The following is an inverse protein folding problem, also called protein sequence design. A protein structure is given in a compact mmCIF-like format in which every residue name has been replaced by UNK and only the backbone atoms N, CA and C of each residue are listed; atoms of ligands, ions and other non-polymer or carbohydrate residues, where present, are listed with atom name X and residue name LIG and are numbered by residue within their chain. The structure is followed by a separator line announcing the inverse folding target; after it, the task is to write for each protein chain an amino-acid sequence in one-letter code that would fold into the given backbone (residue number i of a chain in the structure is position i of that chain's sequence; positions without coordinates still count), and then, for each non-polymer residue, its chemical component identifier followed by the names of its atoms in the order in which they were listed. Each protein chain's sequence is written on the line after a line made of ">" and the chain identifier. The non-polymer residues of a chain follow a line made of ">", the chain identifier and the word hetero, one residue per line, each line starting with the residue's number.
data_IF_260055283759
#
_entry.id   IF_260055283759
#
_cell.length_a   1.000
_cell.length_b   1.000
_cell.length_c   1.000
_cell.angle_alpha   90.00
_cell.angle_beta   90.00
_cell.angle_gamma   90.00
#
_symmetry.space_group_name_H-M   'P 1'
#
loop_
_entity.id
_entity.type
_entity.pdbx_description
1 polymer ?
#
# COMPACT_ATOMS: atom_id res chain seq x y z
N UNK A 1 -33.45 5.47 -37.24
CA UNK A 1 -32.19 6.77 -37.70
C UNK A 1 -30.95 7.01 -36.80
N UNK A 2 -29.83 6.76 -37.02
CA UNK A 2 -28.78 6.03 -36.50
C UNK A 2 -28.32 6.86 -35.45
N UNK A 3 -27.87 5.56 -34.54
CA UNK A 3 -27.12 5.71 -33.11
C UNK A 3 -25.97 6.17 -33.21
N UNK A 4 -25.26 7.36 -33.73
CA UNK A 4 -23.96 8.00 -33.32
C UNK A 4 -23.63 7.86 -31.75
N UNK A 5 -23.08 6.87 -31.38
CA UNK A 5 -22.38 7.24 -29.97
C UNK A 5 -22.04 8.01 -30.20
N UNK A 6 -21.58 9.18 -28.78
CA UNK A 6 -20.92 10.07 -29.31
C UNK A 6 -19.02 10.04 -29.37
N UNK A 7 -18.43 10.00 -30.19
CA UNK A 7 -17.50 9.92 -31.05
C UNK A 7 -16.23 10.03 -29.21
N UNK A 8 -17.21 11.07 -28.67
CA UNK A 8 -16.11 11.28 -27.31
C UNK A 8 -16.76 10.23 -25.96
N UNK A 9 -17.88 9.45 -26.12
CA UNK A 9 -18.60 8.61 -25.48
C UNK A 9 -17.52 7.34 -25.69
N UNK A 10 -17.22 7.10 -27.13
CA UNK A 10 -16.71 6.53 -27.32
C UNK A 10 -14.95 5.74 -27.27
N UNK A 11 -15.00 7.39 -27.24
CA UNK A 11 -12.95 7.28 -26.84
C UNK A 11 -12.99 7.27 -25.39
N UNK A 12 -13.88 7.58 -24.40
CA UNK A 12 -13.94 7.75 -23.21
C UNK A 12 -14.03 6.20 -22.49
N UNK A 13 -14.71 5.14 -23.49
CA UNK A 13 -14.91 3.73 -23.35
C UNK A 13 -13.82 2.94 -23.42
N UNK A 14 -13.16 3.57 -24.16
CA UNK A 14 -11.68 2.75 -24.57
C UNK A 14 -10.26 3.53 -23.96
N UNK A 15 -10.26 4.52 -23.66
CA UNK A 15 -9.26 5.33 -22.52
C UNK A 15 -9.02 5.06 -21.17
N UNK A 16 -10.74 5.01 -20.65
CA UNK A 16 -10.72 4.59 -19.48
C UNK A 16 -10.30 3.18 -18.98
N UNK A 17 -10.70 2.07 -19.31
CA UNK A 17 -10.24 0.88 -18.94
C UNK A 17 -8.42 0.89 -18.95
N UNK A 18 -7.49 1.49 -19.85
CA UNK A 18 -6.34 1.54 -20.28
C UNK A 18 -5.75 2.16 -19.19
N UNK A 19 -6.04 3.90 -19.23
CA UNK A 19 -5.61 4.71 -17.90
C UNK A 19 -5.68 3.69 -16.50
N UNK A 20 -6.60 3.25 -16.42
CA UNK A 20 -7.09 2.25 -14.87
C UNK A 20 -5.61 0.98 -14.73
N UNK A 21 -5.42 0.83 -16.13
CA UNK A 21 -4.59 -0.06 -16.27
C UNK A 21 -3.04 -0.04 -15.86
N UNK A 22 -2.78 1.17 -16.48
CA UNK A 22 -1.46 1.80 -16.41
C UNK A 22 -1.51 2.54 -14.90
N UNK A 23 -2.54 2.92 -13.82
CA UNK A 23 -2.42 3.34 -13.25
C UNK A 23 -2.06 1.67 -11.92
N UNK A 24 -3.06 1.36 -11.85
CA UNK A 24 -3.00 -0.22 -10.92
C UNK A 24 -1.66 -0.78 -11.11
N UNK A 25 -1.05 -1.08 -12.71
CA UNK A 25 -0.24 -1.63 -13.18
C UNK A 25 1.44 -1.18 -12.36
N UNK A 26 1.17 0.56 -12.41
CA UNK A 26 2.52 1.45 -12.05
C UNK A 26 2.22 0.70 -10.90
N UNK A 27 1.38 1.10 -9.99
CA UNK A 27 1.70 0.95 -8.52
C UNK A 27 1.81 -0.66 -8.04
N UNK A 28 1.39 -1.81 -8.41
CA UNK A 28 1.70 -2.82 -8.63
C UNK A 28 3.11 -3.16 -8.71
N UNK A 29 3.95 -2.50 -9.99
CA UNK A 29 5.06 -2.70 -10.14
C UNK A 29 6.17 -2.32 -9.15
N UNK A 30 5.73 -0.70 -8.66
CA UNK A 30 6.35 -0.30 -7.69
C UNK A 30 6.49 -1.11 -6.49
N UNK A 31 5.13 -1.60 -5.97
CA UNK A 31 4.91 -2.12 -4.72
C UNK A 31 5.65 -3.34 -4.70
N UNK A 32 6.05 -4.23 -6.31
CA UNK A 32 6.46 -5.47 -6.06
C UNK A 32 8.08 -5.29 -5.72
N UNK A 33 8.83 -4.11 -6.03
CA UNK A 33 10.28 -4.10 -5.90
C UNK A 33 10.27 -3.75 -4.45
N UNK A 34 9.03 -3.04 -3.60
CA UNK A 34 9.18 -2.82 -2.13
C UNK A 34 9.01 -4.09 -1.21
N UNK A 35 7.93 -4.94 -1.27
CA UNK A 35 7.45 -5.96 -0.61
C UNK A 35 8.75 -6.90 -0.09
N UNK A 36 8.42 -7.22 1.26
CA UNK A 36 9.40 -8.45 1.63
C UNK A 36 8.71 -9.23 1.72
N UNK A 37 7.50 -9.19 2.02
CA UNK A 37 6.32 -10.00 2.06
C UNK A 37 4.75 -10.05 1.90
N UNK A 38 3.99 -10.88 2.59
CA UNK A 38 2.71 -10.67 2.09
C UNK A 38 1.77 -9.40 3.05
N UNK A 39 2.28 -9.03 4.04
CA UNK A 39 1.57 -7.87 4.75
C UNK A 39 2.56 -6.80 4.55
N UNK A 40 3.30 -6.79 3.61
CA UNK A 40 4.27 -4.86 3.42
C UNK A 40 3.33 -3.98 2.62
N UNK A 41 2.16 -4.59 1.91
CA UNK A 41 1.29 -3.51 1.14
C UNK A 41 0.23 -2.93 1.78
N UNK A 42 0.03 -2.74 3.18
CA UNK A 42 -1.22 -1.95 3.75
C UNK A 42 -2.23 -2.86 4.04
N UNK A 43 -2.41 -3.77 2.75
CA UNK A 43 -4.34 -4.38 2.38
C UNK A 43 -3.55 -5.85 2.57
N UNK A 44 -3.78 -6.62 3.92
CA UNK A 44 -3.41 -7.94 4.43
C UNK A 44 -4.06 -8.77 2.81
N UNK A 45 -3.48 -9.51 2.18
CA UNK A 45 -4.15 -10.72 1.31
C UNK A 45 -4.66 -12.02 2.52
N UNK A 46 -5.71 -11.60 2.67
CA UNK A 46 -6.50 -12.22 3.53
C UNK A 46 -6.53 -13.72 3.04
N UNK A 47 -6.81 -13.93 1.38
CA UNK A 47 -7.23 -15.11 0.70
C UNK A 47 -6.31 -16.26 0.76
N UNK A 48 -4.96 -16.02 0.78
CA UNK A 48 -3.32 -16.46 0.10
C UNK A 48 -3.90 -17.62 0.54
N UNK A 49 -3.65 -18.74 0.11
CA UNK A 49 -2.98 -20.34 1.17
C UNK A 49 -1.94 -20.75 1.45
N UNK A 50 -0.73 -19.59 2.39
CA UNK A 50 0.57 -19.54 2.96
C UNK A 50 1.17 -18.18 2.69
N UNK A 51 2.13 -18.56 3.64
CA UNK A 51 3.01 -17.25 3.69
C UNK A 51 4.57 -17.29 2.86
N UNK A 52 4.82 -16.04 2.39
CA UNK A 52 5.81 -15.89 1.28
C UNK A 52 6.44 -14.79 1.85
N UNK A 53 7.82 -14.88 1.17
CA UNK A 53 8.76 -13.94 0.65
C UNK A 53 9.31 -13.14 -0.36
N UNK A 54 9.43 -11.88 -0.59
CA UNK A 54 10.48 -11.58 -1.84
C UNK A 54 11.88 -11.64 -1.71
N UNK A 55 12.17 -13.05 -1.74
CA UNK A 55 13.12 -13.54 -1.35
C UNK A 55 14.51 -12.48 -2.41
N UNK A 56 14.45 -11.95 -3.22
CA UNK A 56 15.58 -11.30 -3.88
C UNK A 56 15.20 -9.64 -3.10
N UNK A 57 14.22 -9.43 -2.76
CA UNK A 57 13.67 -7.84 -1.93
C UNK A 57 14.42 -7.89 -1.00
N UNK A 58 14.19 -9.24 -0.21
CA UNK A 58 14.86 -9.44 1.64
C UNK A 58 16.18 -9.17 1.38
N UNK A 59 17.03 -10.00 0.29
CA UNK A 59 18.30 -10.05 0.04
C UNK A 59 18.61 -8.58 -0.76
N UNK A 60 18.06 -7.65 -1.22
CA UNK A 60 18.28 -6.28 -1.37
C UNK A 60 18.39 -5.33 -0.25
N UNK A 61 17.57 -5.25 0.45
CA UNK A 61 17.21 -4.80 1.57
C UNK A 61 18.30 -5.20 2.68
N UNK A 62 18.91 -6.53 2.84
CA UNK A 62 19.87 -6.92 3.76
C UNK A 62 21.29 -6.15 3.23
N UNK A 63 21.51 -5.88 1.96
CA UNK A 63 22.59 -5.51 1.21
C UNK A 63 22.42 -4.49 1.29
N UNK A 64 21.49 -3.36 1.48
CA UNK A 64 21.29 -2.05 1.07
C UNK A 64 21.99 -1.33 2.44
N UNK A 65 21.28 -1.93 3.22
CA UNK A 65 20.96 -1.50 5.02
C UNK A 65 22.64 -2.39 5.52
N UNK A 66 23.72 -3.13 4.95
CA UNK A 66 24.75 -3.72 5.69
C UNK A 66 24.30 -4.55 6.64
N UNK A 67 23.42 -5.74 6.74
CA UNK A 67 23.04 -6.64 7.83
C UNK A 67 23.34 -7.55 7.26
N UNK A 68 23.02 -8.80 8.32
CA UNK A 68 23.21 -10.25 7.71
C UNK A 68 22.45 -10.56 7.03
N UNK A 69 22.18 -11.25 6.14
CA UNK A 69 20.71 -11.47 5.28
C UNK A 69 20.04 -13.03 5.74
N UNK A 70 20.87 -13.76 6.40
CA UNK A 70 20.15 -14.74 7.26
C UNK A 70 19.19 -14.00 8.35
N UNK A 71 19.60 -13.31 9.27
CA UNK A 71 18.93 -12.36 10.03
C UNK A 71 17.66 -11.49 9.85
N UNK A 72 18.06 -10.84 8.55
CA UNK A 72 17.00 -10.12 7.63
C UNK A 72 15.85 -11.42 7.23
N UNK A 73 16.13 -12.38 6.62
CA UNK A 73 15.42 -13.75 6.37
C UNK A 73 14.83 -14.04 7.40
N UNK A 74 15.15 -14.46 8.66
CA UNK A 74 14.83 -14.83 9.99
C UNK A 74 13.48 -13.83 10.25
N UNK A 75 13.80 -12.50 10.51
CA UNK A 75 13.08 -11.43 11.07
C UNK A 75 11.78 -11.59 9.57
N UNK A 76 12.25 -11.26 8.60
CA UNK A 76 10.80 -11.45 7.88
C UNK A 76 9.86 -12.53 8.13
N UNK A 77 10.80 -13.63 7.67
CA UNK A 77 9.52 -15.22 8.04
C UNK A 77 8.80 -15.08 9.21
N UNK A 78 9.35 -14.07 10.85
CA UNK A 78 8.59 -14.42 11.93
C UNK A 78 8.15 -13.09 12.05
N UNK A 79 7.82 -12.21 11.13
CA UNK A 79 6.85 -10.82 11.04
C UNK A 79 5.63 -11.08 10.50
N UNK A 80 6.15 -12.12 9.30
CA UNK A 80 4.64 -12.52 8.21
C UNK A 80 4.09 -13.61 9.21
N UNK A 81 4.52 -14.74 10.03
CA UNK A 81 3.66 -15.46 10.68
C UNK A 81 3.25 -14.74 12.14
N UNK A 82 3.86 -13.76 12.73
CA UNK A 82 3.32 -12.35 13.65
C UNK A 82 1.94 -12.03 13.19
N UNK A 83 2.01 -11.41 11.88
CA UNK A 83 1.05 -11.05 11.47
C UNK A 83 -0.11 -11.54 10.89
N UNK A 84 0.16 -12.71 10.14
CA UNK A 84 -0.91 -13.84 9.92
C UNK A 84 -1.68 -14.44 11.15
N UNK A 85 -1.07 -14.70 12.19
CA UNK A 85 -1.71 -15.10 13.93
C UNK A 85 -2.11 -14.05 14.04
N UNK A 86 -2.11 -12.62 13.92
CA UNK A 86 -3.18 -11.70 14.23
C UNK A 86 -4.01 -11.86 13.63
N UNK A 87 -4.28 -11.24 12.71
CA UNK A 87 -5.22 -11.66 11.47
C UNK A 87 -5.74 -13.02 11.56
N UNK A 88 -5.53 -13.82 12.02
CA UNK A 88 -6.17 -15.07 11.70
C UNK A 88 -7.28 -15.25 12.92
N UNK A 89 -7.19 -14.06 14.13
CA UNK A 89 -8.16 -13.66 14.80
C UNK A 89 -9.61 -13.54 14.17
N UNK A 90 -11.02 -14.63 14.82
CA UNK A 90 -12.14 -14.05 14.21
C UNK A 90 -12.71 -12.77 14.59
N UNK A 91 -12.43 -11.92 15.49
CA UNK A 91 -13.05 -10.52 15.73
C UNK A 91 -12.25 -9.65 14.50
N UNK A 92 -11.16 -10.13 14.85
CA UNK A 92 -10.07 -9.14 14.15
C UNK A 92 -9.73 -8.20 12.81
N UNK A 93 -10.05 -9.71 12.26
CA UNK A 93 -10.80 -10.53 10.41
C UNK A 93 -11.56 -9.73 10.33
N UNK A 94 -12.31 -10.13 10.89
CA UNK A 94 -14.20 -9.19 10.24
C UNK A 94 -14.37 -8.07 10.92
N UNK A 95 -13.88 -7.35 11.72
CA UNK A 95 -13.81 -5.69 12.57
C UNK A 95 -12.73 -5.15 10.78
N UNK A 96 -11.54 -5.70 10.73
CA UNK A 96 -10.74 -4.96 9.45
C UNK A 96 -11.28 -5.38 8.46
N UNK A 97 -12.01 -6.29 8.09
CA UNK A 97 -12.73 -6.23 6.86
C UNK A 97 -14.37 -5.14 6.86
N UNK A 98 -14.45 -5.22 7.79
CA UNK A 98 -15.83 -4.12 7.56
C UNK A 98 -15.73 -3.01 7.91
N UNK A 99 -14.63 -2.23 8.31
CA UNK A 99 -14.08 -0.88 8.16
C UNK A 99 -13.47 -0.55 7.31
N UNK A 100 -12.73 -1.86 6.00
CA UNK A 100 -12.10 -0.90 4.87
C UNK A 100 -14.19 -1.49 3.91
N UNK A 101 -14.65 -2.41 3.84
CA UNK A 101 -15.97 -2.49 3.23
C UNK A 101 -16.83 -0.97 3.31
N UNK A 102 -17.35 0.01 4.90
CA UNK A 102 -17.38 0.73 4.98
C UNK A 102 -16.53 2.20 4.34
N UNK A 103 -15.55 1.97 4.01
CA UNK A 103 -14.93 3.22 3.72
C UNK A 103 -14.76 2.59 1.86
N UNK A 104 -14.73 2.03 1.19
CA UNK A 104 -14.97 2.41 -0.03
C UNK A 104 -16.29 1.77 -0.45
N UNK A 105 -17.47 1.66 0.24
CA UNK A 105 -19.06 2.12 0.05
C UNK A 105 -19.20 2.96 -0.36
N UNK A 106 -18.76 4.21 -0.41
CA UNK A 106 -18.98 5.13 -0.89
C UNK A 106 -18.45 5.90 -1.70
N UNK A 107 -17.44 5.14 -2.16
CA UNK A 107 -15.99 5.87 -3.07
C UNK A 107 -16.88 5.18 -5.05
N UNK A 108 -16.62 6.22 -5.59
CA UNK A 108 -17.15 6.71 -6.88
C UNK A 108 -16.27 7.21 -7.77
N UNK A 109 -16.30 6.90 -9.11
CA UNK A 109 -15.49 7.31 -9.95
C UNK A 109 -15.69 8.81 -10.44
N UNK A 110 -14.64 9.51 -10.53
CA UNK A 110 -14.87 11.45 -11.11
C UNK A 110 -14.81 11.20 -12.14
N UNK A 111 -15.83 10.82 -12.44
CA UNK A 111 -15.69 11.23 -14.35
C UNK A 111 -15.58 13.00 -14.43
N UNK A 112 -15.65 13.79 -13.69
CA UNK A 112 -15.30 15.67 -14.23
C UNK A 112 -14.33 15.56 -14.22
N UNK A 113 -13.02 15.26 -13.42
CA UNK A 113 -11.78 15.06 -13.55
C UNK A 113 -11.42 14.17 -14.15
N UNK A 114 -11.97 13.28 -14.63
CA UNK A 114 -11.59 12.20 -16.39
C UNK A 114 -11.88 13.12 -17.45
N UNK A 115 -13.21 13.78 -17.46
CA UNK A 115 -13.24 14.40 -18.78
C UNK A 115 -12.97 15.86 -18.85
N UNK A 116 -12.16 16.16 -17.84
CA UNK A 116 -11.01 17.68 -17.62
C UNK A 116 -9.81 17.41 -18.50
N UNK A 117 -9.23 16.13 -18.21
CA UNK A 117 -7.92 15.67 -18.62
C UNK A 117 -8.31 14.89 -20.27
N UNK A 118 -9.64 14.08 -20.51
CA UNK A 118 -9.46 14.57 -21.66
C UNK A 118 -9.30 15.12 -22.34
N UNK A 119 -10.36 16.46 -22.56
CA UNK A 119 -9.91 17.84 -22.76
C UNK A 119 -8.99 18.12 -23.12
N UNK A 120 -7.73 17.98 -21.92
CA UNK A 120 -6.71 18.77 -22.29
C UNK A 120 -5.60 18.41 -22.96
N UNK A 121 -5.71 16.53 -23.46
CA UNK A 121 -5.20 15.47 -24.19
C UNK A 121 -5.58 15.97 -25.65
N UNK A 122 -6.66 17.10 -25.83
CA UNK A 122 -7.25 17.18 -26.98
C UNK A 122 -6.92 18.54 -28.10
N UNK A 123 -5.76 19.45 -26.90
CA UNK A 123 -4.92 20.02 -27.22
C UNK A 123 -4.11 20.46 -27.68
N UNK A 124 -3.43 20.83 -28.67
CA UNK A 124 -1.70 21.28 -28.82
C UNK A 124 -0.97 20.25 -28.18
N UNK A 125 -0.60 19.22 -28.75
CA UNK A 125 0.59 18.14 -28.12
C UNK A 125 0.53 17.52 -26.73
N UNK A 126 -1.04 17.29 -26.48
CA UNK A 126 -1.55 16.38 -25.83
C UNK A 126 -1.29 15.05 -25.90
N UNK A 127 -1.37 14.19 -27.16
CA UNK A 127 -1.30 13.30 -27.55
C UNK A 127 0.42 12.86 -27.24
N UNK A 128 1.14 13.80 -27.40
CA UNK A 128 2.50 13.96 -27.38
C UNK A 128 3.23 13.85 -25.86
N UNK A 129 2.09 14.65 -24.73
CA UNK A 129 2.67 14.73 -23.20
C UNK A 129 1.78 13.28 -22.56
N UNK A 130 1.06 12.30 -23.30
CA UNK A 130 0.46 10.95 -23.20
C UNK A 130 1.55 9.85 -23.51
N UNK A 131 2.46 10.22 -24.54
CA UNK A 131 3.28 9.22 -25.09
C UNK A 131 4.77 9.33 -24.46
N UNK A 132 5.04 10.61 -23.38
CA UNK A 132 6.02 10.58 -22.84
C UNK A 132 7.15 10.83 -23.92
N UNK A 133 7.84 11.83 -23.75
CA UNK A 133 9.18 12.14 -23.88
C UNK A 133 10.18 11.56 -24.12
N UNK A 134 11.05 10.72 -24.83
CA UNK A 134 11.57 9.90 -25.24
C UNK A 134 12.55 9.62 -23.93
N UNK A 135 12.23 8.75 -22.67
CA UNK A 135 12.89 8.53 -21.38
C UNK A 135 12.20 8.79 -20.29
N UNK A 136 10.90 9.11 -20.29
CA UNK A 136 10.16 9.01 -18.93
C UNK A 136 8.86 8.13 -19.18
N UNK A 137 9.01 7.39 -18.34
CA UNK A 137 7.71 6.16 -17.97
C UNK A 137 6.30 7.19 -17.53
N UNK A 138 6.71 8.60 -17.99
CA UNK A 138 5.22 9.77 -17.51
C UNK A 138 4.30 8.99 -17.87
N UNK A 139 3.30 8.07 -18.05
CA UNK A 139 1.53 8.17 -18.70
C UNK A 139 1.19 9.56 -18.12
N UNK A 140 0.06 9.86 -18.31
CA UNK A 140 -0.64 10.97 -18.13
C UNK A 140 -1.06 11.55 -16.55
N UNK A 141 -0.06 12.63 -16.29
CA UNK A 141 0.12 12.62 -15.36
C UNK A 141 -1.53 12.98 -14.59
N UNK A 142 -2.08 12.41 -13.72
CA UNK A 142 -3.40 12.91 -13.24
C UNK A 142 -2.93 13.38 -11.97
N UNK A 143 -3.82 14.46 -12.50
CA UNK A 143 -3.44 15.81 -10.84
C UNK A 143 -4.30 15.85 -9.92
N UNK A 144 -5.86 14.82 -9.95
CA UNK A 144 -6.21 14.33 -9.14
C UNK A 144 -6.31 13.07 -8.67
N UNK A 145 -7.51 12.45 -7.62
CA UNK A 145 -7.78 11.34 -7.53
C UNK A 145 -8.78 10.25 -7.96
N UNK A 146 -8.92 9.37 -9.02
CA UNK A 146 -9.50 8.55 -10.12
C UNK A 146 -10.79 8.41 -9.01
N UNK A 147 -11.15 8.06 -8.07
CA UNK A 147 -11.86 7.31 -7.25
C UNK A 147 -12.92 8.47 -6.07
N UNK A 148 -13.53 9.16 -5.80
CA UNK A 148 -13.63 10.08 -4.57
C UNK A 148 -14.89 9.93 -3.81
N UNK A 149 -15.22 10.38 -3.26
CA UNK A 149 -16.32 9.91 -1.70
C UNK A 149 -16.31 10.82 -0.69
N UNK A 150 -17.18 10.62 -0.16
CA UNK A 150 -17.48 11.29 1.36
C UNK A 150 -16.62 10.42 2.57
N UNK A 151 -14.98 10.44 1.77
CA UNK A 151 -14.08 9.66 3.31
C UNK A 151 -14.70 10.81 4.25
N UNK A 152 -14.95 9.83 5.49
CA UNK A 152 -14.60 10.51 6.62
C UNK A 152 -13.34 10.82 7.25
N UNK A 153 -12.62 11.39 7.86
CA UNK A 153 -11.18 11.00 7.99
C UNK A 153 -11.19 9.79 9.74
N UNK A 154 -12.58 9.72 9.95
CA UNK A 154 -12.21 8.54 11.48
C UNK A 154 -12.57 7.23 10.81
N UNK A 155 -12.85 6.77 9.69
CA UNK A 155 -13.13 5.65 8.88
C UNK A 155 -11.60 5.46 8.49
N UNK A 156 -10.89 6.06 8.09
CA UNK A 156 -9.83 5.86 7.09
C UNK A 156 -8.82 5.67 8.83
N UNK A 157 -8.73 6.62 9.59
CA UNK A 157 -7.97 6.28 10.84
C UNK A 157 -8.35 5.45 11.31
N UNK A 158 -9.55 4.32 11.51
CA UNK A 158 -9.65 3.05 12.07
C UNK A 158 -9.02 2.20 11.23
N UNK A 159 -8.66 1.70 10.07
CA UNK A 159 -7.88 1.42 9.48
C UNK A 159 -6.65 1.36 9.71
N UNK A 160 -6.26 2.66 9.48
CA UNK A 160 -4.73 2.91 10.11
C UNK A 160 -4.57 2.47 11.09
N UNK A 161 -5.08 2.56 12.23
CA UNK A 161 -5.01 1.65 13.77
C UNK A 161 -5.14 0.90 14.01
N UNK A 162 -5.91 0.06 12.93
CA UNK A 162 -5.98 -1.89 12.95
C UNK A 162 -4.87 -2.24 12.58
N UNK A 163 -3.92 -1.53 11.55
CA UNK A 163 -3.33 -1.95 10.78
C UNK A 163 -2.04 -1.61 11.03
N UNK A 164 -1.67 -0.67 11.83
CA UNK A 164 -0.85 0.06 12.98
C UNK A 164 -0.81 -1.20 14.09
N UNK A 165 -1.80 -1.52 14.26
CA UNK A 165 -2.01 -2.41 15.71
C UNK A 165 -1.14 -3.82 15.24
N UNK A 166 -1.48 -4.40 14.27
CA UNK A 166 -0.77 -5.68 13.52
C UNK A 166 0.31 -5.49 13.55
N UNK A 167 1.42 -4.45 13.03
CA UNK A 167 2.44 -4.35 13.36
C UNK A 167 3.12 -3.86 14.16
N UNK A 168 2.58 -3.02 15.08
CA UNK A 168 3.00 -2.70 16.77
C UNK A 168 3.14 -4.12 16.93
N UNK A 169 2.23 -4.84 17.18
CA UNK A 169 1.81 -6.38 18.21
C UNK A 169 2.86 -7.42 17.19
N UNK A 170 2.85 -7.41 15.84
CA UNK A 170 4.06 -8.07 14.93
C UNK A 170 4.91 -8.30 15.69
N UNK A 171 5.77 -6.79 16.15
CA UNK A 171 7.45 -6.63 16.19
C UNK A 171 7.46 -6.84 17.77
N UNK A 172 6.51 -6.33 18.39
CA UNK A 172 6.39 -6.75 19.87
C UNK A 172 6.70 -8.60 20.26
N UNK A 173 5.97 -9.23 19.44
CA UNK A 173 5.95 -10.45 19.51
C UNK A 173 7.33 -11.39 19.19
N UNK A 174 7.64 -10.56 17.51
CA UNK A 174 9.41 -11.11 17.34
C UNK A 174 10.40 -10.58 18.28
N UNK A 175 10.31 -9.72 18.66
CA UNK A 175 10.95 -9.44 20.13
C UNK A 175 11.14 -10.21 21.15
N UNK A 176 9.85 -10.30 21.12
CA UNK A 176 9.80 -11.20 22.82
C UNK A 176 10.03 -12.82 22.30
N UNK A 177 9.85 -13.41 21.15
CA UNK A 177 10.12 -14.76 20.77
C UNK A 177 11.34 -15.18 20.67
N UNK A 178 12.13 -13.99 19.67
CA UNK A 178 13.32 -14.28 19.01
C UNK A 178 14.57 -12.96 19.09
N UNK A 179 14.20 -12.46 20.41
CA UNK A 179 15.13 -11.14 20.44
C UNK A 179 16.45 -11.63 20.68
N UNK A 180 16.76 -12.46 21.67
CA UNK A 180 17.89 -13.39 22.14
C UNK A 180 18.98 -14.07 20.89
N UNK A 181 17.94 -14.60 19.56
CA UNK A 181 18.47 -15.16 18.72
C UNK A 181 19.29 -14.51 17.22
N UNK A 182 18.44 -13.00 17.95
CA UNK A 182 18.97 -12.29 16.45
C UNK A 182 19.61 -10.87 16.93
N UNK A 183 20.88 -10.84 17.11
CA UNK A 183 21.55 -9.73 17.89
C UNK A 183 21.48 -8.25 16.86
N UNK A 184 20.67 -8.47 15.46
CA UNK A 184 20.82 -7.62 14.48
C UNK A 184 19.56 -6.89 14.68
N UNK A 185 18.52 -7.11 15.50
CA UNK A 185 16.89 -6.86 15.70
C UNK A 185 16.66 -5.43 15.45
N UNK A 186 17.27 -4.58 16.04
CA UNK A 186 17.34 -2.88 16.64
C UNK A 186 17.59 -2.53 15.45
N UNK A 187 19.18 -3.42 14.59
CA UNK A 187 19.34 -2.27 13.32
C UNK A 187 18.22 -2.77 12.10
N UNK A 188 17.67 -4.02 11.78
CA UNK A 188 16.67 -4.21 11.23
C UNK A 188 15.98 -3.51 11.13
N UNK A 189 14.98 -3.40 12.34
CA UNK A 189 13.58 -2.53 12.99
C UNK A 189 13.41 -1.19 12.28
N UNK A 190 14.69 -0.77 12.85
CA UNK A 190 15.40 0.91 12.39
C UNK A 190 15.22 1.13 10.85
N UNK A 191 16.31 0.07 9.89
CA UNK A 191 16.31 0.36 8.89
C UNK A 191 14.97 0.15 8.27
N UNK A 192 14.15 -0.85 8.81
CA UNK A 192 12.55 -0.81 7.92
C UNK A 192 11.22 0.78 8.58
N UNK A 193 11.66 1.07 9.70
CA UNK A 193 10.99 1.54 10.28
C UNK A 193 11.43 3.12 9.18
N UNK A 194 13.03 3.37 9.00
CA UNK A 194 13.13 4.40 7.82
C UNK A 194 12.62 4.42 6.55
N UNK A 195 12.87 3.45 5.78
CA UNK A 195 12.53 2.66 4.64
C UNK A 195 10.89 3.21 4.36
N UNK A 196 9.95 2.56 5.53
CA UNK A 196 8.51 2.96 5.87
C UNK A 196 8.27 5.02 5.77
N UNK A 197 9.44 5.70 6.71
CA UNK A 197 9.21 6.17 6.49
C UNK A 197 9.47 7.62 5.60
N UNK A 198 10.18 6.60 4.69
CA UNK A 198 10.21 7.38 3.10
C UNK A 198 9.16 7.37 2.35
N UNK A 199 9.09 8.79 1.18
CA UNK A 199 7.90 8.28 0.17
C UNK A 199 8.16 7.09 -0.65
N UNK A 200 6.83 6.63 -0.88
CA UNK A 200 6.74 5.64 -1.64
C UNK A 200 5.80 6.16 -3.06
N UNK A 201 6.82 5.32 -4.40
CA UNK A 201 5.44 5.58 -5.50
C UNK A 201 4.56 4.93 -5.67
N UNK A 202 4.07 3.98 -4.80
CA UNK A 202 3.24 2.86 -5.19
C UNK A 202 2.12 3.77 -3.84
N UNK A 203 2.35 4.16 -2.63
CA UNK A 203 1.60 4.79 -1.40
C UNK A 203 1.06 5.93 -2.84
N UNK A 204 1.98 6.79 -3.58
CA UNK A 204 1.84 8.08 -4.59
C UNK A 204 0.72 7.90 -5.06
N UNK A 205 0.91 6.57 -6.14
CA UNK A 205 -0.41 5.91 -7.17
C UNK A 205 -1.32 5.16 -5.85
N UNK A 206 -1.49 4.72 -5.00
CA UNK A 206 -2.87 4.91 -4.36
C UNK A 206 -3.37 5.63 -4.01
N UNK A 207 -2.59 6.33 -3.33
CA UNK A 207 -3.39 7.96 -2.97
C UNK A 207 -4.01 8.56 -4.25
N UNK A 208 -3.57 8.57 -5.30
CA UNK A 208 -3.89 8.93 -6.76
C UNK A 208 -4.91 8.41 -7.33
N UNK A 209 -5.16 6.79 -6.48
CA UNK A 209 -6.12 6.04 -7.41
C UNK A 209 -7.27 6.23 -6.62
N UNK A 210 -7.69 6.50 -5.24
CA UNK A 210 -8.52 6.85 -4.01
C UNK A 210 -8.56 7.77 -3.40
N UNK A 211 -7.67 9.07 -3.42
CA UNK A 211 -7.61 10.21 -2.63
C UNK A 211 -7.37 9.61 -1.31
N UNK A 212 -6.77 8.34 -0.63
CA UNK A 212 -6.87 7.96 0.63
C UNK A 212 -4.99 8.50 0.81
N UNK A 213 -5.09 9.82 1.46
CA UNK A 213 -3.76 9.25 2.16
C UNK A 213 -3.23 8.26 3.55
N UNK A 214 -2.51 7.15 3.11
CA UNK A 214 -2.45 6.37 4.34
C UNK A 214 -1.17 7.44 5.06
N UNK A 215 -1.97 8.10 6.10
CA UNK A 215 -0.56 8.70 6.97
C UNK A 215 0.04 7.71 7.11
N UNK A 216 1.51 8.19 7.26
CA UNK A 216 2.65 7.17 7.24
C UNK A 216 3.13 6.25 8.69
N UNK A 217 2.21 5.37 8.01
CA UNK A 217 2.35 3.93 9.08
C UNK A 217 3.01 4.27 10.55
N UNK A 218 2.03 4.06 11.59
CA UNK A 218 2.56 4.87 13.22
C UNK A 218 3.11 3.16 13.81
N UNK A 219 4.09 2.24 13.05
CA UNK A 219 4.47 1.04 13.68
C UNK A 219 5.24 1.50 15.10
N UNK A 220 6.08 2.40 14.91
CA UNK A 220 6.95 2.61 16.47
C UNK A 220 5.99 3.04 17.58
N UNK A 221 4.71 3.97 17.00
CA UNK A 221 3.68 4.57 18.07
C UNK A 221 2.85 3.69 18.66
N UNK A 222 2.51 2.64 17.78
CA UNK A 222 1.26 1.22 17.76
C UNK A 222 2.39 0.55 18.64
N UNK A 223 3.79 -0.07 18.33
CA UNK A 223 5.07 -0.88 18.79
C UNK A 223 5.16 -0.17 20.50
N UNK A 224 5.22 1.10 20.50
CA UNK A 224 5.72 1.84 22.00
C UNK A 224 3.88 1.82 22.88
N UNK A 225 2.52 1.92 22.08
CA UNK A 225 1.81 1.39 22.75
C UNK A 225 1.47 -0.20 23.40
N UNK A 226 1.40 -1.00 22.71
CA UNK A 226 1.79 -2.21 23.01
C UNK A 226 2.72 -3.07 24.07
N UNK A 227 4.18 -2.02 24.08
CA UNK A 227 4.99 -2.69 24.49
C UNK A 227 4.32 -1.74 26.21
N UNK A 228 3.76 -0.59 26.20
CA UNK A 228 3.16 0.05 27.27
C UNK A 228 2.27 -0.47 28.09
N UNK A 229 1.12 -1.62 26.81
CA UNK A 229 0.26 -2.08 27.81
C UNK A 229 0.93 -3.60 28.69
N UNK A 230 1.69 -4.00 27.73
CA UNK A 230 2.73 -5.28 28.25
C UNK A 230 2.86 -5.32 29.95
N UNK A 231 3.73 -4.05 29.49
CA UNK A 231 4.64 -3.49 30.63
C UNK A 231 3.51 -3.19 31.88
N UNK A 232 2.25 -2.77 31.65
CA UNK A 232 1.60 -2.64 32.97
C UNK A 232 0.77 -3.46 33.32
N UNK A 233 0.39 -4.70 32.32
CA UNK A 233 -0.40 -5.75 32.31
C UNK A 233 -0.09 -7.47 32.62
N UNK A 234 0.82 -7.46 31.81
CA UNK A 234 1.78 -9.07 31.59
C UNK A 234 1.53 -9.27 30.54
#
# INVERSE_FOLDING_TARGET
>A
TGDTADPMAQAMGQFMPSMLGMQVGSMMGFASQRALGQFDLGLPALDQPGRYLIVPNVEAFATDHQLDALQVRLWAAAMESAHQMIVNVEWFRSELLARVDVFFADLHLDTSSIEQQLESLQGEGGLQALLGGEGELAGPAMTGPLFTGPHQADDAAAIQALIAFVEGYGAHLVRRGLGEMMPEIDRIEEAQNRRRAEPSEAEEAFTRLVGLDLERHHARVAQEFCDGVVERWG
#
